data_IF_637636269381
#
_entry.id   IF_637636269381
#
_cell.length_a   1.000
_cell.length_b   1.000
_cell.length_c   1.000
_cell.angle_alpha   90.00
_cell.angle_beta   90.00
_cell.angle_gamma   90.00
#
_symmetry.space_group_name_H-M   'P 1'
#
loop_
_entity.id
_entity.type
_entity.pdbx_description
1 polymer ?
#
# COMPACT_ATOMS: atom_id res chain seq x y z
N UNK A 1 27.29 -8.98 -3.30
CA UNK A 1 26.50 -8.68 -2.89
C UNK A 1 25.31 -8.08 -3.48
N UNK A 2 24.33 -8.13 -2.26
CA UNK A 2 22.86 -8.18 -2.95
C UNK A 2 22.95 -6.92 -3.34
N UNK A 3 22.09 -6.85 -3.72
CA UNK A 3 21.64 -5.37 -4.49
C UNK A 3 20.75 -4.15 -3.73
N UNK A 4 20.48 -4.40 -2.32
CA UNK A 4 20.33 -3.86 -1.31
C UNK A 4 21.37 -3.23 -0.59
N UNK A 5 22.62 -3.95 -0.77
CA UNK A 5 23.80 -3.50 -0.08
C UNK A 5 24.30 -2.54 -1.18
N UNK A 6 24.76 -2.54 -2.13
CA UNK A 6 24.62 -1.41 -3.18
C UNK A 6 24.08 -0.57 -3.23
N UNK A 7 22.81 -0.50 -3.10
CA UNK A 7 21.75 0.99 -3.04
C UNK A 7 22.41 1.71 -1.70
N UNK A 8 22.42 1.16 -0.44
CA UNK A 8 22.87 1.66 0.44
C UNK A 8 24.48 2.03 0.35
N UNK A 9 25.10 1.55 -0.40
CA UNK A 9 26.41 2.17 -0.42
C UNK A 9 26.75 3.39 -1.43
N UNK A 10 25.28 3.28 -2.48
CA UNK A 10 25.20 4.87 -3.04
C UNK A 10 24.66 5.83 -2.79
N UNK A 11 24.09 5.82 -0.95
CA UNK A 11 23.52 6.70 -0.11
C UNK A 11 21.61 6.58 -0.61
N UNK A 12 21.53 5.46 -1.45
CA UNK A 12 19.80 5.33 -1.34
C UNK A 12 19.08 5.25 0.17
N UNK A 13 17.85 6.52 -0.22
CA UNK A 13 16.98 6.54 0.95
C UNK A 13 15.92 6.48 0.43
N UNK A 14 15.40 5.14 0.63
CA UNK A 14 14.01 4.83 -0.03
C UNK A 14 12.76 5.53 0.83
N UNK A 15 12.82 6.37 1.89
CA UNK A 15 12.03 7.34 1.47
C UNK A 15 11.89 8.93 0.86
N UNK A 16 13.20 8.97 0.37
CA UNK A 16 13.67 10.58 0.45
C UNK A 16 13.65 10.56 -1.44
N UNK A 17 12.85 10.91 -2.38
CA UNK A 17 12.91 10.44 -3.66
C UNK A 17 14.46 11.12 -4.32
N UNK A 18 14.97 12.45 -3.80
CA UNK A 18 15.94 13.00 -4.03
C UNK A 18 17.13 12.15 -4.29
N UNK A 19 17.27 10.98 -3.13
CA UNK A 19 18.22 9.58 -3.31
C UNK A 19 17.93 8.83 -4.47
N UNK A 20 16.69 8.65 -4.59
CA UNK A 20 16.62 7.35 -5.84
C UNK A 20 17.50 7.39 -7.02
N UNK A 21 17.82 5.94 -7.49
CA UNK A 21 18.00 5.73 -8.69
C UNK A 21 17.74 6.66 -9.74
N UNK A 22 18.28 6.83 -11.11
CA UNK A 22 17.54 8.05 -12.22
C UNK A 22 16.61 6.72 -12.87
N UNK A 23 15.12 7.17 -13.44
CA UNK A 23 14.29 6.55 -13.80
C UNK A 23 14.98 5.91 -15.47
N UNK A 24 14.90 4.50 -15.12
CA UNK A 24 15.10 3.83 -16.25
C UNK A 24 13.96 4.20 -17.47
N UNK A 25 14.97 4.08 -19.00
CA UNK A 25 13.84 4.34 -20.05
C UNK A 25 13.09 3.64 -20.18
N UNK A 26 12.88 2.30 -19.73
CA UNK A 26 12.41 1.05 -20.07
C UNK A 26 12.53 -0.21 -18.78
N UNK A 27 11.37 -0.76 -18.71
CA UNK A 27 11.56 -1.50 -17.65
C UNK A 27 12.80 -2.40 -17.73
N UNK A 28 13.32 -2.58 -16.34
CA UNK A 28 14.83 -3.59 -15.83
C UNK A 28 14.38 -4.22 -15.08
N UNK A 29 15.06 -5.29 -14.30
CA UNK A 29 14.74 -6.15 -13.24
C UNK A 29 14.66 -5.41 -12.16
N UNK A 30 16.04 -4.73 -12.03
CA UNK A 30 16.20 -4.01 -10.69
C UNK A 30 15.59 -2.88 -10.61
N UNK A 31 14.59 -2.42 -11.42
CA UNK A 31 13.46 -1.84 -11.42
C UNK A 31 12.41 -2.09 -10.41
N UNK A 32 11.97 -3.04 -10.44
CA UNK A 32 11.27 -3.86 -9.41
C UNK A 32 11.69 -3.96 -7.75
N UNK A 33 13.09 -4.19 -7.82
CA UNK A 33 13.48 -4.56 -6.85
C UNK A 33 13.84 -3.45 -6.12
N UNK A 34 14.10 -1.89 -6.53
CA UNK A 34 14.11 -0.42 -6.23
C UNK A 34 12.62 -0.09 -5.96
N UNK A 35 11.75 -0.77 -6.43
CA UNK A 35 9.93 -0.38 -6.40
C UNK A 35 9.63 -1.17 -4.99
N UNK A 36 10.27 -2.40 -4.50
CA UNK A 36 9.92 -3.30 -3.54
C UNK A 36 10.81 -2.58 -2.14
N UNK A 37 12.29 -2.21 -2.36
CA UNK A 37 12.65 -0.84 -1.17
C UNK A 37 11.88 0.31 -0.91
N UNK A 38 11.30 0.78 -1.88
CA UNK A 38 10.21 1.94 -1.53
C UNK A 38 8.93 1.98 -0.61
N UNK A 39 8.44 0.89 -1.34
CA UNK A 39 7.08 0.80 -0.84
C UNK A 39 7.39 -0.44 0.02
N UNK A 40 8.20 -1.30 0.16
CA UNK A 40 8.21 -2.34 1.87
C UNK A 40 8.87 -1.22 2.65
N UNK A 41 9.95 -0.77 2.61
CA UNK A 41 10.69 -0.16 3.75
C UNK A 41 10.69 1.31 4.23
N UNK A 42 9.51 2.10 3.17
CA UNK A 42 9.21 3.14 3.61
C UNK A 42 7.87 3.03 4.24
N UNK A 43 7.21 2.16 4.10
CA UNK A 43 5.37 2.13 4.27
C UNK A 43 5.18 0.96 4.72
N UNK A 44 5.60 -0.43 4.30
CA UNK A 44 4.60 -1.18 4.75
C UNK A 44 5.46 -1.82 6.21
N UNK A 45 7.09 -1.95 6.27
CA UNK A 45 7.61 -2.03 7.23
C UNK A 45 7.33 -0.68 8.61
N UNK A 46 7.27 0.40 8.06
CA UNK A 46 7.15 1.40 8.89
C UNK A 46 6.10 1.33 9.86
N UNK A 47 4.69 0.88 9.00
CA UNK A 47 3.38 0.59 9.54
C UNK A 47 3.68 -0.98 10.48
N UNK A 48 3.97 -1.92 10.01
CA UNK A 48 4.54 -3.23 10.70
C UNK A 48 5.27 -2.94 11.85
N UNK A 49 6.19 -2.08 12.15
CA UNK A 49 6.87 -1.48 13.37
C UNK A 49 5.56 -0.77 14.08
N UNK A 50 5.12 0.22 13.96
CA UNK A 50 3.60 0.69 14.51
C UNK A 50 3.15 -0.34 14.89
N UNK A 51 2.97 -1.02 14.30
CA UNK A 51 1.77 -2.08 15.10
C UNK A 51 2.38 -3.27 16.25
N UNK A 52 3.48 -3.33 15.68
CA UNK A 52 4.63 -4.17 16.72
C UNK A 52 4.75 -3.46 17.74
N UNK A 53 4.86 -1.94 17.89
CA UNK A 53 5.27 -0.89 19.02
C UNK A 53 3.70 -1.17 19.79
N UNK A 54 2.80 -1.25 19.08
CA UNK A 54 1.09 -1.01 19.87
C UNK A 54 1.09 -2.05 20.59
N UNK A 55 1.56 -3.68 20.14
CA UNK A 55 1.33 -4.95 20.53
C UNK A 55 2.18 -4.83 21.66
N UNK A 56 3.92 -4.82 21.47
CA UNK A 56 4.56 -4.79 22.76
C UNK A 56 3.87 -3.51 24.03
N UNK A 57 3.15 -2.78 23.84
CA UNK A 57 3.04 -1.83 25.12
C UNK A 57 1.13 -2.20 25.29
N UNK A 58 0.49 -2.07 24.59
CA UNK A 58 -0.77 -2.49 25.03
C UNK A 58 -1.55 -3.93 24.52
N UNK A 59 -0.56 -5.04 24.31
CA UNK A 59 -1.15 -6.17 23.54
C UNK A 59 -2.32 -6.01 22.56
N UNK A 60 -2.86 -5.12 22.22
CA UNK A 60 -3.87 -4.84 21.20
C UNK A 60 -4.09 -3.35 20.57
N UNK A 61 -4.47 -3.45 19.38
CA UNK A 61 -4.72 -2.06 18.81
C UNK A 61 -5.68 -1.15 18.85
N UNK A 62 -6.36 -2.36 20.07
CA UNK A 62 -7.80 -1.03 20.76
C UNK A 62 -7.95 0.26 20.67
N UNK A 63 -6.86 0.94 21.27
CA UNK A 63 -6.54 2.34 21.35
C UNK A 63 -5.77 3.13 19.86
N UNK A 64 -5.56 2.63 19.10
CA UNK A 64 -4.60 2.45 18.33
C UNK A 64 -4.91 2.59 16.80
N UNK A 65 -5.92 2.15 16.65
CA UNK A 65 -6.21 0.86 15.50
C UNK A 65 -6.76 2.11 14.28
N UNK A 66 -7.59 3.07 15.02
CA UNK A 66 -7.58 4.05 14.05
C UNK A 66 -6.87 4.72 13.25
N UNK A 67 -5.77 5.14 13.74
CA UNK A 67 -4.61 5.59 13.42
C UNK A 67 -3.77 4.61 12.61
N UNK A 68 -3.52 3.31 12.55
CA UNK A 68 -3.28 2.18 11.86
C UNK A 68 -4.00 2.31 10.96
N UNK A 69 -5.38 2.26 10.92
CA UNK A 69 -6.80 2.26 9.61
C UNK A 69 -5.87 2.95 8.74
N UNK A 70 -6.17 4.18 9.27
CA UNK A 70 -5.41 5.60 8.23
C UNK A 70 -4.08 5.30 7.34
N UNK A 71 -3.34 4.73 8.04
CA UNK A 71 -2.24 4.81 7.30
C UNK A 71 -2.12 3.43 6.05
N UNK A 72 -3.09 2.03 6.58
CA UNK A 72 -3.28 1.50 6.02
C UNK A 72 -4.13 1.55 4.49
N UNK A 73 -5.07 2.76 4.93
CA UNK A 73 -5.65 3.12 3.84
C UNK A 73 -4.64 4.26 2.63
N UNK A 74 -4.18 4.87 3.32
CA UNK A 74 -3.38 5.58 2.40
C UNK A 74 -2.05 4.98 1.98
N UNK A 75 -1.65 3.85 2.27
CA UNK A 75 -1.04 2.99 2.16
C UNK A 75 -1.64 2.23 0.71
N UNK A 76 -2.66 1.48 0.69
CA UNK A 76 -3.54 0.89 -0.88
C UNK A 76 -3.68 2.47 -2.10
N UNK A 77 -3.87 3.64 -1.68
CA UNK A 77 -3.79 4.60 -2.15
C UNK A 77 -2.54 4.82 -3.47
N UNK A 78 -1.21 4.91 -2.39
CA UNK A 78 -0.09 4.84 -2.39
C UNK A 78 0.62 4.16 -3.49
N UNK A 79 0.32 3.00 -3.23
CA UNK A 79 0.52 1.29 -4.17
C UNK A 79 -0.29 1.51 -5.28
N UNK A 80 -1.42 1.58 -5.24
CA UNK A 80 -1.96 1.70 -6.69
C UNK A 80 -1.84 2.96 -7.47
N UNK A 81 -1.15 4.08 -6.94
CA UNK A 81 -0.91 4.96 -7.75
C UNK A 81 0.31 4.17 -8.66
N UNK A 82 0.90 3.73 -8.51
CA UNK A 82 2.04 3.16 -9.53
C UNK A 82 1.43 1.70 -10.26
N UNK A 83 0.28 1.37 -9.58
CA UNK A 83 -0.20 0.36 -10.86
C UNK A 83 -1.44 1.46 -11.67
N UNK A 84 -2.34 1.71 -11.29
CA UNK A 84 -2.90 2.70 -12.05
C UNK A 84 -2.81 4.00 -11.91
N UNK A 85 -3.43 4.43 -13.68
CA UNK A 85 -3.94 5.95 -13.40
C UNK A 85 -5.43 5.88 -13.23
N UNK A 86 -5.56 7.59 -13.16
CA UNK A 86 -6.89 8.15 -12.65
C UNK A 86 -7.10 8.72 -11.45
N UNK A 87 -8.30 8.62 -11.63
CA UNK A 87 -8.74 9.53 -9.88
C UNK A 87 -8.15 8.84 -8.74
N UNK A 88 -8.34 8.61 -7.75
CA UNK A 88 -7.42 8.11 -6.25
C UNK A 88 -8.54 7.11 -6.35
N UNK A 89 -10.01 7.46 -6.27
CA UNK A 89 -11.09 6.54 -6.18
C UNK A 89 -11.26 4.77 -7.05
N UNK A 90 -10.79 5.98 -8.40
CA UNK A 90 -10.85 4.32 -9.42
C UNK A 90 -9.45 3.70 -9.12
N UNK A 91 -8.23 4.29 -9.21
CA UNK A 91 -7.16 3.33 -9.04
C UNK A 91 -7.32 2.42 -7.60
N UNK A 92 -7.48 2.58 -7.08
CA UNK A 92 -8.14 2.33 -5.58
C UNK A 92 -8.79 1.42 -5.52
N UNK A 93 -10.09 0.74 -6.20
CA UNK A 93 -10.98 0.32 -6.24
C UNK A 93 -10.57 -0.92 -7.57
N UNK A 94 -9.78 -0.41 -8.59
CA UNK A 94 -9.24 -1.30 -9.11
C UNK A 94 -7.49 -2.04 -8.37
N UNK A 95 -7.21 -1.51 -7.56
CA UNK A 95 -6.00 -2.06 -7.02
C UNK A 95 -6.72 -3.21 -6.21
N UNK A 96 -7.52 -2.68 -5.16
CA UNK A 96 -7.90 -4.08 -4.37
C UNK A 96 -8.28 -4.87 -5.28
N UNK A 97 -9.62 -5.10 -6.32
CA UNK A 97 -9.99 -5.75 -7.39
C UNK A 97 -9.13 -7.06 -7.87
N UNK A 98 -8.02 -6.41 -8.21
CA UNK A 98 -7.38 -7.27 -9.20
C UNK A 98 -5.99 -7.83 -7.96
N UNK A 99 -5.24 -7.20 -7.13
CA UNK A 99 -4.07 -7.90 -6.08
C UNK A 99 -4.74 -7.90 -4.73
N UNK A 100 -5.62 -7.53 -4.11
CA UNK A 100 -5.92 -7.91 -2.84
C UNK A 100 -6.60 -9.53 -2.75
N UNK A 101 -6.19 -10.16 -2.08
CA UNK A 101 -6.77 -11.42 -1.81
C UNK A 101 -8.48 -11.44 -2.44
N UNK A 102 -8.76 -12.83 -2.51
CA UNK A 102 -10.03 -12.70 -3.55
C UNK A 102 -11.40 -12.84 -2.68
N UNK A 103 -10.78 -12.63 -0.97
CA UNK A 103 -12.37 -12.34 -0.21
C UNK A 103 -12.54 -10.94 -0.32
N UNK A 104 -11.49 -10.32 -0.34
CA UNK A 104 -11.58 -8.90 -0.86
C UNK A 104 -11.89 -8.02 -1.78
N UNK A 105 -11.61 -9.01 -2.97
CA UNK A 105 -12.08 -8.34 -4.13
C UNK A 105 -13.71 -7.95 -4.48
N UNK A 106 -14.26 -8.71 -3.79
CA UNK A 106 -16.09 -8.03 -4.16
C UNK A 106 -16.17 -6.82 -3.12
N UNK A 107 -15.49 -6.21 -1.99
CA UNK A 107 -15.63 -5.25 -1.58
C UNK A 107 -14.80 -4.20 -1.82
N UNK A 108 -14.35 -4.08 -3.17
CA UNK A 108 -13.51 -2.76 -3.29
C UNK A 108 -14.66 -1.50 -3.42
N UNK A 109 -15.34 -1.61 -3.63
CA UNK A 109 -16.30 -0.53 -4.02
C UNK A 109 -16.30 0.41 -2.76
N UNK A 110 -16.67 -0.74 -1.66
CA UNK A 110 -17.28 -0.79 -0.32
C UNK A 110 -15.99 -0.24 0.67
N UNK A 111 -15.13 -0.84 0.42
CA UNK A 111 -13.79 0.06 1.32
C UNK A 111 -13.23 0.95 0.53
N UNK A 112 -13.21 1.36 -0.43
CA UNK A 112 -12.65 2.76 -0.97
C UNK A 112 -14.15 3.79 -0.58
N UNK A 113 -15.47 3.72 -0.76
CA UNK A 113 -16.22 4.41 -0.19
C UNK A 113 -16.39 4.71 1.13
N UNK A 114 -16.77 3.61 2.18
CA UNK A 114 -17.31 3.42 3.57
C UNK A 114 -15.75 3.68 4.43
N UNK A 115 -14.88 2.94 4.06
CA UNK A 115 -13.64 3.01 5.02
C UNK A 115 -12.44 4.29 3.90
N UNK A 116 -11.99 4.17 3.02
CA UNK A 116 -11.16 4.98 3.25
C UNK A 116 -11.74 6.53 2.72
N UNK A 117 -12.90 7.07 2.03
CA UNK A 117 -12.97 7.95 1.64
C UNK A 117 -14.09 8.46 3.08
N UNK A 118 -14.44 7.69 3.76
CA UNK A 118 -15.20 8.54 5.39
C UNK A 118 -14.25 8.55 6.19
N UNK A 119 -13.15 7.83 6.28
CA UNK A 119 -12.32 7.83 7.06
C UNK A 119 -11.71 9.45 7.10
N UNK A 120 -11.24 9.80 6.13
CA UNK A 120 -9.98 10.77 5.86
C UNK A 120 -10.56 11.78 5.65
N UNK A 121 -12.01 11.73 4.79
CA UNK A 121 -12.69 13.52 4.70
C UNK A 121 -13.53 13.69 6.24
N UNK A 122 -14.29 12.62 7.20
CA UNK A 122 -15.19 12.74 8.49
C UNK A 122 -14.75 12.21 9.79
N UNK A 123 -13.52 11.07 9.55
CA UNK A 123 -13.02 10.54 10.83
C UNK A 123 -14.35 10.00 11.51
N UNK A 124 -15.06 9.26 10.26
CA UNK A 124 -16.04 8.42 10.95
C UNK A 124 -16.75 7.27 10.04
N UNK A 125 -16.94 5.73 10.52
CA UNK A 125 -17.21 5.38 9.79
C UNK A 125 -18.67 4.45 9.85
N UNK A 126 -19.15 4.98 8.69
CA UNK A 126 -20.68 4.61 8.30
C UNK A 126 -20.90 3.07 7.85
N UNK A 127 -21.60 2.07 8.43
CA UNK A 127 -22.10 0.93 8.21
C UNK A 127 -20.98 0.43 7.97
N UNK A 128 -19.40 0.25 8.67
CA UNK A 128 -18.56 -1.02 8.39
C UNK A 128 -18.26 -0.67 10.20
N UNK A 129 -17.26 -2.11 9.90
CA UNK A 129 -16.44 -2.22 11.12
C UNK A 129 -14.79 -2.60 11.06
N UNK A 130 -13.65 -1.61 11.81
CA UNK A 130 -12.74 -1.82 12.26
C UNK A 130 -12.15 -3.42 12.93
N UNK A 131 -11.88 -4.24 13.29
CA UNK A 131 -11.28 -4.84 14.56
C UNK A 131 -9.83 -4.90 14.64
N UNK A 132 -9.27 -4.83 15.82
CA UNK A 132 -8.27 -4.39 16.11
C UNK A 132 -7.67 -6.23 15.88
N UNK A 133 -8.18 -6.80 15.06
CA UNK A 133 -7.03 -8.58 15.41
C UNK A 133 -7.10 -8.94 13.86
N UNK A 134 -7.45 -10.44 13.75
CA UNK A 134 -6.88 -11.35 12.13
C UNK A 134 -8.43 -11.32 11.61
N UNK A 135 -9.38 -10.69 12.08
CA UNK A 135 -11.20 -10.98 11.48
C UNK A 135 -11.03 -10.94 9.80
N UNK A 136 -11.86 -12.25 9.40
CA UNK A 136 -11.83 -12.16 8.10
C UNK A 136 -12.41 -10.72 7.85
N UNK A 137 -12.06 -10.17 6.15
CA UNK A 137 -13.60 -9.47 5.70
C UNK A 137 -14.50 -10.36 5.49
N UNK A 138 -15.92 -9.95 5.98
CA UNK A 138 -17.49 -10.22 6.40
C UNK A 138 -18.33 -9.08 6.04
N UNK A 139 -19.26 -9.41 5.11
CA UNK A 139 -20.47 -8.86 5.29
C UNK A 139 -21.80 -9.51 5.62
N UNK A 140 -22.04 -8.69 6.86
CA UNK A 140 -23.19 -8.50 7.52
C UNK A 140 -24.62 -7.76 7.63
N UNK A 141 -25.52 -8.09 6.96
CA UNK A 141 -27.00 -6.64 6.94
C UNK A 141 -26.44 -5.60 6.75
N UNK A 142 -25.99 -5.52 5.68
CA UNK A 142 -25.32 -4.74 4.03
C UNK A 142 -24.63 -3.48 5.65
N UNK A 143 -23.53 -4.02 6.36
CA UNK A 143 -22.03 -3.80 6.93
C UNK A 143 -21.15 -4.69 6.48
N UNK A 144 -19.90 -4.07 5.74
CA UNK A 144 -18.60 -4.74 5.96
C UNK A 144 -18.01 -4.24 6.87
N UNK A 145 -17.24 -5.96 7.75
CA UNK A 145 -15.91 -5.43 8.71
C UNK A 145 -14.95 -6.26 8.43
N UNK A 146 -13.78 -6.03 8.79
CA UNK A 146 -12.29 -6.78 8.45
C UNK A 146 -11.74 -5.94 9.86
N UNK A 147 -10.73 -7.11 10.28
CA UNK A 147 -9.78 -6.97 11.06
C UNK A 147 -8.55 -6.15 10.66
N UNK A 148 -7.99 -5.67 11.72
CA UNK A 148 -6.69 -4.17 10.96
C UNK A 148 -5.63 -5.27 10.45
N UNK A 149 -5.19 -6.47 11.60
CA UNK A 149 -3.90 -7.39 11.38
C UNK A 149 -3.83 -8.43 9.96
N UNK A 150 -5.60 -8.58 9.52
CA UNK A 150 -5.97 -9.15 8.53
C UNK A 150 -5.88 -8.58 7.25
N UNK A 151 -6.06 -6.83 7.48
CA UNK A 151 -6.11 -6.14 5.90
C UNK A 151 -5.01 -5.65 6.35
N UNK A 152 -4.13 -5.42 6.95
CA UNK A 152 -2.35 -5.31 6.76
C UNK A 152 -1.96 -6.50 5.74
N UNK A 153 -2.02 -7.44 6.01
CA UNK A 153 -1.78 -8.83 5.52
C UNK A 153 -2.04 -9.13 4.09
N UNK A 154 -3.14 -8.82 4.07
CA UNK A 154 -4.10 -8.56 2.57
C UNK A 154 -3.58 -7.36 1.48
N UNK A 155 -2.58 -5.86 2.14
CA UNK A 155 -1.93 -5.48 1.60
C UNK A 155 -0.65 -5.43 1.29
N UNK A 156 -0.09 -6.40 2.34
CA UNK A 156 1.74 -7.20 1.74
C UNK A 156 1.13 -7.90 0.90
N UNK A 157 -0.03 -8.67 0.69
CA UNK A 157 -0.33 -10.21 -0.28
C UNK A 157 -0.20 -8.99 -1.84
N UNK A 158 -1.22 -8.28 -1.71
CA UNK A 158 -1.23 -7.14 -2.91
C UNK A 158 -0.29 -6.84 -3.42
N UNK A 159 0.28 -6.18 -2.56
CA UNK A 159 1.94 -5.15 -3.39
C UNK A 159 2.80 -6.41 -3.84
N UNK A 160 2.94 -7.62 -3.38
CA UNK A 160 3.80 -8.68 -3.73
C UNK A 160 3.40 -9.30 -5.17
N UNK A 161 1.84 -9.12 -5.22
CA UNK A 161 1.33 -9.54 -6.32
C UNK A 161 1.20 -8.74 -7.44
N UNK A 162 1.55 -7.39 -7.20
CA UNK A 162 2.03 -6.25 -7.75
C UNK A 162 3.39 -6.37 -8.30
N UNK A 163 3.64 -6.63 -7.39
CA UNK A 163 5.58 -6.56 -7.52
C UNK A 163 5.73 -7.58 -8.71
N UNK A 164 5.26 -8.67 -8.45
CA UNK A 164 5.61 -10.09 -9.49
C UNK A 164 4.79 -9.89 -10.98
N UNK A 165 3.52 -9.18 -10.64
CA UNK A 165 3.12 -8.86 -12.22
C UNK A 165 4.05 -7.84 -13.03
N UNK A 166 4.34 -6.86 -12.77
CA UNK A 166 5.00 -5.99 -12.97
C UNK A 166 5.96 -6.74 -14.00
N UNK A 167 7.24 -7.29 -14.31
CA UNK A 167 8.11 -7.68 -15.38
C UNK A 167 7.06 -8.20 -16.80
N UNK A 168 5.92 -8.64 -16.29
CA UNK A 168 5.27 -9.55 -17.59
C UNK A 168 3.99 -8.72 -17.95
N UNK A 169 3.25 -7.37 -17.51
CA UNK A 169 2.61 -6.61 -17.75
C UNK A 169 2.79 -4.77 -18.36
N UNK A 170 2.85 -4.74 -19.56
CA UNK A 170 3.43 -3.57 -20.12
C UNK A 170 2.63 -2.41 -19.78
N UNK A 171 1.20 -2.55 -19.24
CA UNK A 171 0.55 -0.94 -19.21
C UNK A 171 1.48 -1.12 -17.58
N UNK A 172 1.07 -2.14 -16.28
CA UNK A 172 2.27 -2.04 -15.40
C UNK A 172 3.29 -1.03 -14.88
N UNK A 173 4.23 -1.67 -16.12
CA UNK A 173 6.04 -1.29 -16.21
C UNK A 173 5.38 0.16 -16.66
N UNK A 174 4.91 0.83 -17.89
CA UNK A 174 4.69 2.10 -17.94
C UNK A 174 3.94 3.01 -17.02
N UNK A 175 2.77 2.96 -16.19
CA UNK A 175 2.55 3.40 -15.19
C UNK A 175 3.20 3.19 -13.79
N UNK A 176 4.10 2.68 -13.53
CA UNK A 176 4.99 2.28 -12.68
C UNK A 176 6.36 3.27 -13.06
N UNK A 177 6.71 3.15 -13.94
CA UNK A 177 8.13 3.76 -14.32
C UNK A 177 7.55 5.45 -14.94
N UNK A 178 6.57 5.70 -14.90
CA UNK A 178 5.81 6.95 -15.37
C UNK A 178 5.53 7.97 -13.48
N UNK A 179 4.84 6.85 -12.94
CA UNK A 179 4.75 7.34 -11.36
C UNK A 179 6.26 7.49 -10.57
N UNK A 180 7.23 6.66 -10.77
CA UNK A 180 8.24 6.69 -10.12
C UNK A 180 9.29 8.21 -10.57
N UNK A 181 9.30 8.42 -12.17
CA UNK A 181 9.93 9.28 -12.70
C UNK A 181 9.22 10.65 -12.33
N UNK A 182 7.72 10.95 -12.11
CA UNK A 182 7.20 12.31 -11.83
C UNK A 182 7.76 12.36 -10.02
N UNK A 183 7.86 11.35 -9.17
CA UNK A 183 8.14 11.62 -7.59
C UNK A 183 9.56 11.85 -8.20
N UNK A 184 10.39 11.30 -7.97
CA UNK A 184 11.65 11.52 -8.46
C UNK A 184 12.56 12.89 -8.54
N UNK A 185 11.51 13.32 -10.25
CA UNK A 185 11.84 14.64 -10.65
C UNK A 185 11.04 16.01 -9.95
N UNK A 186 10.12 15.44 -9.26
CA UNK A 186 9.29 16.52 -8.45
C UNK A 186 10.32 16.67 -6.62
N UNK A 187 10.93 16.20 -6.73
CA UNK A 187 12.04 16.05 -5.55
C UNK A 187 13.13 17.17 -5.55
N UNK A 188 13.15 18.35 -5.06
CA UNK A 188 14.43 19.26 -4.71
C UNK A 188 15.88 18.66 -4.42
N UNK A 189 16.90 18.95 -5.14
CA UNK A 189 17.84 18.34 -4.78
C UNK A 189 18.12 19.19 -3.57
#
# INVERSE_FOLDING_TARGET
MRYRDKLQSEGFLPWQPSTWPEPPATYVAEFAETLRAIIGETMLDEISNVISDAHAVNKSLEHRGHVVALALLCAVDSVAAYAFDGGVGERYKKFIAIFFPADYQPFADDIYNLYRNSSVHSWNLFQVGIWPGNERVVANGGSISFGLLNFQEALKQATDNFLSQLPNDIELQKNSLRRYAELKNSAKS
#
